data_IF_998333014922
#
_entry.id   IF_998333014922
#
_cell.length_a   1.000
_cell.length_b   1.000
_cell.length_c   1.000
_cell.angle_alpha   90.00
_cell.angle_beta   90.00
_cell.angle_gamma   90.00
#
_symmetry.space_group_name_H-M   'P 1'
#
loop_
_entity.id
_entity.type
_entity.pdbx_description
1 polymer ?
#
# COMPACT_ATOMS: atom_id res chain seq x y z
N UNK A 1 -17.73 2.54 -1.59
CA UNK A 1 -16.44 3.87 -1.91
C UNK A 1 -16.59 5.20 -2.23
N UNK A 2 -18.26 5.67 -2.06
CA UNK A 2 -17.97 7.07 -1.27
C UNK A 2 -17.31 7.42 -0.17
N UNK A 3 -18.11 7.00 0.89
CA UNK A 3 -17.55 6.65 2.37
C UNK A 3 -15.93 6.79 2.35
N UNK A 4 -14.97 6.04 1.85
CA UNK A 4 -13.75 5.68 2.20
C UNK A 4 -12.76 6.96 1.45
N UNK A 5 -14.20 7.89 0.11
CA UNK A 5 -13.65 8.55 -0.91
C UNK A 5 -13.44 10.13 0.08
N UNK A 6 -14.49 10.33 1.00
CA UNK A 6 -14.87 11.27 1.85
C UNK A 6 -13.92 11.45 3.45
N UNK A 7 -12.91 10.55 3.66
CA UNK A 7 -12.10 10.21 4.50
C UNK A 7 -10.75 11.19 4.14
N UNK A 8 -9.78 11.97 4.77
CA UNK A 8 -8.74 12.27 4.35
C UNK A 8 -8.03 11.87 3.79
N UNK A 9 -7.50 12.08 2.61
CA UNK A 9 -6.86 11.24 1.84
C UNK A 9 -5.22 11.23 2.07
N UNK A 10 -4.55 9.91 1.46
CA UNK A 10 -3.31 10.24 1.58
C UNK A 10 -2.66 9.86 0.18
N UNK A 11 -1.71 10.90 -0.60
CA UNK A 11 -0.59 10.98 -1.35
C UNK A 11 0.31 10.51 -1.37
N UNK A 12 0.97 9.70 -2.12
CA UNK A 12 2.51 9.87 -2.70
C UNK A 12 3.01 8.61 -3.57
N UNK A 13 4.02 8.70 -3.67
CA UNK A 13 4.48 8.04 -5.27
C UNK A 13 5.19 6.10 -4.38
N UNK A 14 4.70 5.07 -5.69
CA UNK A 14 4.48 3.94 -4.88
C UNK A 14 5.26 3.02 -6.00
N UNK A 15 6.10 2.24 -6.03
CA UNK A 15 6.71 1.14 -6.69
C UNK A 15 6.74 0.36 -5.65
N UNK A 16 6.80 -1.05 -6.70
CA UNK A 16 7.68 -2.84 -6.19
C UNK A 16 8.80 -3.16 -6.65
N UNK A 17 9.68 -3.72 -6.21
CA UNK A 17 10.10 -4.41 -6.33
C UNK A 17 10.07 -6.10 -6.69
N UNK A 18 10.50 -6.94 -7.26
CA UNK A 18 10.07 -8.15 -7.16
C UNK A 18 11.01 -9.09 -6.78
N UNK A 19 11.18 -10.61 -6.40
CA UNK A 19 11.64 -11.46 -5.91
C UNK A 19 12.78 -11.90 -7.22
N UNK A 20 12.66 -11.14 -8.91
CA UNK A 20 13.47 -11.49 -10.18
C UNK A 20 14.05 -10.49 -9.86
N UNK A 21 14.50 -9.35 -8.61
CA UNK A 21 15.24 -7.84 -8.84
C UNK A 21 14.29 -7.29 -9.71
N UNK A 22 13.30 -7.51 -10.32
CA UNK A 22 12.61 -6.41 -11.65
C UNK A 22 12.34 -5.07 -10.79
N UNK A 23 12.12 -4.08 -10.94
CA UNK A 23 11.78 -3.15 -10.57
C UNK A 23 10.48 -2.35 -11.61
N UNK A 24 9.28 -2.13 -10.90
CA UNK A 24 8.24 -1.68 -10.96
C UNK A 24 8.47 0.39 -10.81
N UNK A 25 8.20 0.90 -11.52
CA UNK A 25 8.79 2.12 -11.61
C UNK A 25 7.82 2.95 -10.33
N UNK A 26 8.38 3.77 -9.51
CA UNK A 26 7.05 4.47 -8.45
C UNK A 26 6.58 5.55 -9.56
N UNK A 27 5.31 4.96 -9.18
CA UNK A 27 3.98 6.23 -9.85
C UNK A 27 3.29 7.02 -8.58
N UNK A 28 2.33 8.18 -8.73
CA UNK A 28 1.33 8.97 -7.89
C UNK A 28 0.19 7.42 -7.41
N UNK A 29 0.26 7.43 -6.19
CA UNK A 29 -0.87 6.58 -5.21
C UNK A 29 -1.93 7.94 -4.72
N UNK A 30 -3.08 7.18 -4.92
CA UNK A 30 -4.13 8.27 -3.80
C UNK A 30 -5.07 7.47 -3.67
N UNK A 31 -4.75 7.44 -2.00
CA UNK A 31 -5.91 6.31 -1.04
C UNK A 31 -6.35 7.17 0.37
N UNK A 32 -6.63 6.24 1.30
CA UNK A 32 -7.11 6.22 2.71
C UNK A 32 -5.70 5.66 3.28
N UNK A 33 -5.35 6.13 4.76
CA UNK A 33 -4.39 5.53 5.46
C UNK A 33 -4.53 4.52 5.83
N UNK A 34 -4.00 3.80 5.79
CA UNK A 34 -4.63 1.78 6.56
C UNK A 34 -4.55 1.62 7.75
N UNK A 35 -3.48 2.90 8.61
CA UNK A 35 -3.91 3.14 10.06
C UNK A 35 -4.92 3.89 10.45
N UNK A 36 -5.45 5.27 10.07
CA UNK A 36 -6.56 5.65 9.92
C UNK A 36 -8.06 4.39 9.89
N UNK A 37 -8.28 3.70 9.02
CA UNK A 37 -9.19 2.66 8.75
C UNK A 37 -8.97 1.73 9.58
N UNK A 38 -8.23 1.21 10.40
CA UNK A 38 -7.92 0.22 11.71
C UNK A 38 -7.99 1.04 12.94
N UNK A 39 -8.23 2.57 12.79
CA UNK A 39 -8.45 3.37 13.81
C UNK A 39 -9.64 2.79 14.19
N UNK A 40 -10.45 3.50 12.93
CA UNK A 40 -12.13 3.17 12.84
C UNK A 40 -12.96 2.40 13.51
N UNK A 41 -12.20 1.06 13.98
CA UNK A 41 -12.94 -0.40 14.48
C UNK A 41 -12.46 -0.55 15.98
N UNK A 42 -11.05 0.43 16.19
CA UNK A 42 -10.43 0.85 17.18
C UNK A 42 -9.58 -0.37 17.32
N UNK A 43 -8.97 -0.86 16.28
CA UNK A 43 -7.69 -1.65 16.01
C UNK A 43 -5.96 -1.22 16.67
N UNK A 44 -5.25 -1.93 16.81
CA UNK A 44 -3.97 -1.59 17.33
C UNK A 44 -2.74 -2.65 16.67
N UNK A 45 -3.62 -3.85 16.53
CA UNK A 45 -2.99 -4.64 16.05
C UNK A 45 -2.17 -4.92 14.82
N UNK A 46 -2.30 -6.57 14.22
CA UNK A 46 -2.03 -6.82 12.80
C UNK A 46 -3.23 -6.80 12.21
N UNK A 47 -3.05 -6.38 11.02
CA UNK A 47 -4.05 -6.67 10.00
C UNK A 47 -4.10 -7.45 8.67
N UNK A 48 -5.19 -8.06 8.43
CA UNK A 48 -4.99 -9.09 7.24
C UNK A 48 -5.94 -8.13 6.08
N UNK A 49 -5.14 -8.32 4.74
CA UNK A 49 -6.04 -7.69 3.86
C UNK A 49 -6.32 -8.49 2.54
N UNK A 50 -7.65 -8.83 2.76
CA UNK A 50 -8.08 -9.54 1.69
C UNK A 50 -8.49 -8.93 0.18
N UNK A 51 -8.21 -9.89 -0.32
CA UNK A 51 -8.49 -9.94 -2.13
C UNK A 51 -9.63 -10.43 -1.90
N UNK A 52 -10.23 -9.62 -2.99
CA UNK A 52 -11.85 -10.39 -4.16
C UNK A 52 -11.42 -12.18 -4.15
N UNK A 53 -10.10 -12.56 -4.48
CA UNK A 53 -10.07 -14.00 -5.06
C UNK A 53 -9.53 -14.95 -4.03
N UNK A 54 -9.75 -14.50 -2.72
CA UNK A 54 -9.44 -14.92 -1.04
C UNK A 54 -7.98 -14.85 -0.97
N UNK A 55 -7.61 -14.55 -1.72
CA UNK A 55 -5.75 -14.28 -1.51
C UNK A 55 -6.07 -13.25 -0.03
N UNK A 56 -5.20 -13.50 0.97
CA UNK A 56 -5.09 -12.55 2.24
C UNK A 56 -3.35 -12.27 2.32
N UNK A 57 -3.32 -11.32 2.68
CA UNK A 57 -1.61 -11.17 3.52
C UNK A 57 -1.91 -10.54 4.88
N UNK A 58 -1.38 -10.97 5.65
CA UNK A 58 -0.93 -10.09 7.32
C UNK A 58 0.01 -9.55 7.18
N UNK A 59 -0.37 -8.14 7.82
CA UNK A 59 0.56 -7.00 8.08
C UNK A 59 0.63 -7.14 9.54
N UNK A 60 1.91 -7.05 9.74
CA UNK A 60 1.86 -6.64 11.80
C UNK A 60 2.12 -5.28 12.37
N UNK A 61 1.71 -4.53 13.19
CA UNK A 61 1.75 -3.82 13.62
C UNK A 61 2.16 -2.49 13.29
N UNK A 62 3.74 -3.20 13.16
CA UNK A 62 5.33 -2.39 12.28
C UNK A 62 4.83 -1.89 10.58
N UNK A 63 4.49 -3.32 10.65
CA UNK A 63 4.27 -2.89 8.44
C UNK A 63 3.36 -2.46 8.15
N UNK A 64 2.00 -2.44 8.77
CA UNK A 64 0.99 -1.39 9.14
C UNK A 64 1.17 0.17 8.95
N UNK A 65 2.24 0.01 9.78
CA UNK A 65 2.44 1.62 10.58
C UNK A 65 3.73 2.53 9.40
N UNK A 66 4.09 1.19 8.41
CA UNK A 66 5.44 1.26 7.33
C UNK A 66 6.57 0.96 7.61
N UNK A 67 7.00 -0.28 8.68
CA UNK A 67 8.10 -0.54 8.62
C UNK A 67 8.27 -1.50 7.92
N UNK A 68 8.76 -1.00 6.68
CA UNK A 68 8.83 -2.35 5.28
C UNK A 68 10.24 -1.92 4.65
N UNK A 69 10.63 -2.87 4.27
CA UNK A 69 11.75 -2.64 3.37
C UNK A 69 11.89 -1.57 2.08
N UNK A 70 12.76 -1.18 2.40
CA UNK A 70 12.67 0.15 0.86
C UNK A 70 13.96 -0.72 0.03
N UNK A 71 13.95 0.00 -1.09
CA UNK A 71 15.12 0.04 -2.07
C UNK A 71 14.68 1.43 -2.93
N UNK A 72 16.08 1.65 -3.62
CA UNK A 72 16.34 2.56 -4.32
C UNK A 72 15.54 2.22 -6.17
N UNK A 73 15.01 3.20 -6.66
CA UNK A 73 14.01 2.71 -7.58
C UNK A 73 15.25 2.65 -8.58
N UNK A 74 16.41 3.27 -8.86
CA UNK A 74 17.34 3.30 -9.68
C UNK A 74 17.99 1.67 -10.18
N UNK A 75 18.75 1.61 -8.69
CA UNK A 75 19.60 0.18 -8.41
C UNK A 75 18.83 -0.54 -8.06
N UNK A 76 18.10 -0.65 -7.42
CA UNK A 76 17.29 -1.81 -6.39
C UNK A 76 18.12 -2.50 -5.34
N UNK A 77 18.97 -1.62 -4.84
CA UNK A 77 19.77 -1.56 -3.60
C UNK A 77 19.07 -1.15 -2.29
N UNK A 78 19.25 -1.79 -1.37
CA UNK A 78 18.25 -1.94 0.05
C UNK A 78 19.04 -0.10 0.68
N UNK A 79 17.96 0.52 1.47
CA UNK A 79 18.05 1.80 1.79
C UNK A 79 17.16 1.86 2.91
N UNK A 80 17.37 2.52 3.93
CA UNK A 80 17.21 3.11 5.35
C UNK A 80 16.60 4.40 5.33
N UNK A 81 15.99 4.56 6.76
CA UNK A 81 15.69 6.19 6.98
C UNK A 81 14.26 5.97 6.18
N UNK A 82 13.83 5.88 5.31
CA UNK A 82 12.60 6.23 4.46
C UNK A 82 11.53 6.01 5.23
N UNK A 83 10.48 6.94 5.10
CA UNK A 83 9.29 7.35 5.51
C UNK A 83 8.12 6.98 4.73
N UNK A 84 7.68 5.59 4.88
CA UNK A 84 6.49 5.05 4.28
C UNK A 84 5.50 5.01 4.72
N UNK A 85 4.07 5.03 3.67
CA UNK A 85 2.89 5.60 4.72
C UNK A 85 2.28 4.12 3.94
N UNK A 86 1.56 3.47 4.34
CA UNK A 86 0.47 2.60 4.09
C UNK A 86 -0.70 3.03 3.76
N UNK A 87 -1.47 2.78 2.74
CA UNK A 87 -2.91 3.14 2.05
C UNK A 87 -3.54 1.94 1.49
N UNK A 88 -4.88 2.26 1.55
CA UNK A 88 -5.74 1.56 0.79
C UNK A 88 -6.29 2.51 -0.53
N UNK A 89 -5.65 2.20 -1.30
CA UNK A 89 -5.50 3.11 -2.70
C UNK A 89 -6.23 3.30 -3.11
N UNK A 90 -7.52 4.05 -4.10
CA UNK A 90 -8.24 4.00 -5.08
C UNK A 90 -7.91 4.60 -6.12
N UNK A 91 -6.67 5.20 -6.54
CA UNK A 91 -6.52 5.86 -7.40
C UNK A 91 -4.96 5.60 -7.79
N UNK A 92 -4.67 6.12 -8.88
CA UNK A 92 -3.14 5.64 -9.75
C UNK A 92 -2.92 6.56 -11.05
N UNK A 93 -1.62 7.44 -10.87
CA UNK A 93 -1.24 8.16 -11.77
C UNK A 93 -2.63 9.49 -11.91
N UNK A 94 -3.64 9.64 -11.21
CA UNK A 94 -4.54 10.26 -10.95
C UNK A 94 -6.33 10.22 -11.83
N UNK A 95 -5.80 8.83 -12.13
CA UNK A 95 -7.10 8.31 -12.60
C UNK A 95 -7.58 6.62 -11.38
N UNK A 96 -8.58 6.48 -11.62
CA UNK A 96 -8.82 5.11 -10.55
C UNK A 96 -8.51 3.49 -11.43
N UNK A 97 -8.36 3.00 -10.43
CA UNK A 97 -7.52 1.73 -10.57
C UNK A 97 -8.24 1.07 -11.73
N UNK A 98 -7.83 0.31 -12.68
CA UNK A 98 -8.48 -0.66 -13.71
C UNK A 98 -8.88 -1.65 -12.64
N UNK A 99 -9.70 -2.68 -13.72
CA UNK A 99 -9.84 -3.84 -13.51
C UNK A 99 -9.11 -4.93 -13.02
N UNK A 100 -7.76 -4.91 -13.32
CA UNK A 100 -6.75 -5.54 -12.97
C UNK A 100 -5.90 -5.15 -11.62
N UNK A 101 -5.98 -4.19 -11.35
CA UNK A 101 -5.74 -3.38 -9.99
C UNK A 101 -6.64 -3.61 -8.69
N UNK A 102 -7.60 -3.04 -9.28
CA UNK A 102 -9.23 -2.52 -8.35
C UNK A 102 -9.93 -3.25 -8.46
N UNK A 103 -11.25 -2.65 -7.40
CA UNK A 103 -11.05 -1.62 -7.38
C UNK A 103 -10.77 -0.40 -5.97
N UNK A 104 -10.23 -1.56 -5.06
CA UNK A 104 -8.93 -0.96 -4.04
C UNK A 104 -7.78 -1.61 -4.09
N UNK A 105 -6.83 -1.01 -3.70
CA UNK A 105 -5.43 -1.99 -3.81
C UNK A 105 -4.24 -1.28 -2.57
N UNK A 106 -4.03 -2.27 -1.70
CA UNK A 106 -2.99 -2.04 -0.70
C UNK A 106 -1.71 -1.25 -1.40
N UNK A 107 -1.24 -0.54 -0.73
CA UNK A 107 -0.03 0.25 -1.57
C UNK A 107 0.93 0.68 -0.28
N UNK A 108 2.45 0.72 -0.71
CA UNK A 108 2.75 1.41 0.30
C UNK A 108 3.58 2.85 -0.82
N UNK A 109 3.38 3.97 -0.14
CA UNK A 109 3.85 5.12 -0.79
C UNK A 109 4.88 5.98 -0.27
N UNK A 110 6.05 6.62 -0.65
CA UNK A 110 6.77 7.65 0.25
C UNK A 110 6.65 8.72 -0.66
N UNK A 111 7.07 10.01 -0.07
CA UNK A 111 6.94 11.02 -0.20
C UNK A 111 7.90 11.49 -1.79
N UNK A 112 8.72 11.06 -1.84
CA UNK A 112 10.15 11.28 -3.03
C UNK A 112 9.88 9.98 -4.06
N UNK A 113 10.17 9.70 -5.27
CA UNK A 113 9.65 9.10 -6.61
C UNK A 113 10.84 7.77 -6.49
N UNK A 114 11.66 7.72 -5.67
CA UNK A 114 13.17 7.16 -5.62
C UNK A 114 12.99 6.19 -4.83
N UNK A 115 12.33 5.44 -4.23
CA UNK A 115 11.88 4.44 -3.13
C UNK A 115 11.09 3.39 -3.94
N UNK A 116 11.20 1.98 -3.72
CA UNK A 116 10.25 0.83 -4.39
C UNK A 116 10.13 0.34 -2.95
N UNK A 117 9.19 -0.75 -2.82
CA UNK A 117 9.10 -2.01 -1.37
C UNK A 117 9.19 -3.36 -1.52
N UNK A 118 8.50 -4.46 -1.18
CA UNK A 118 8.32 -6.04 -1.66
C UNK A 118 6.88 -5.92 -2.40
N UNK A 119 6.77 -6.61 -3.78
CA UNK A 119 6.16 -6.65 -4.23
C UNK A 119 4.95 -7.77 -3.95
N UNK A 120 5.11 -8.54 -3.46
CA UNK A 120 4.49 -9.22 -2.46
C UNK A 120 3.39 -8.71 -1.48
N UNK A 121 3.88 -7.80 -0.44
CA UNK A 121 2.33 -6.78 0.39
C UNK A 121 1.53 -6.25 -0.29
N UNK A 122 1.65 -6.18 -1.82
CA UNK A 122 0.80 -5.25 -2.72
C UNK A 122 -0.40 -6.41 -3.08
N UNK A 123 -1.08 -5.98 -1.81
CA UNK A 123 -2.60 -6.83 -2.05
C UNK A 123 -3.67 -5.89 -3.40
N UNK A 124 -3.85 -6.74 -4.47
CA UNK A 124 -5.10 -6.19 -5.55
C UNK A 124 -6.07 -6.42 -5.02
N UNK A 125 -7.04 -5.84 -5.47
CA UNK A 125 -8.45 -5.70 -5.08
C UNK A 125 -9.17 -6.41 -4.04
N UNK A 126 -8.89 -5.10 -2.89
CA UNK A 126 -8.81 -5.01 -2.35
C UNK A 126 -10.80 -5.28 -1.55
N UNK A 127 -10.78 -6.45 -0.81
CA UNK A 127 -12.82 -6.44 -0.55
C UNK A 127 -12.66 -6.09 1.28
N UNK A 128 -11.63 -6.37 1.63
CA UNK A 128 -11.78 -6.54 3.38
C UNK A 128 -10.71 -6.56 3.98
N UNK A 129 -10.87 -5.64 5.37
CA UNK A 129 -9.53 -5.47 6.43
C UNK A 129 -10.30 -6.32 7.59
N UNK A 130 -9.53 -6.99 7.86
CA UNK A 130 -9.69 -7.44 9.27
C UNK A 130 -8.65 -7.65 10.12
N UNK A 131 -8.80 -6.47 11.17
CA UNK A 131 -7.85 -6.12 12.36
C UNK A 131 -7.95 -7.41 13.52
N UNK A 132 -6.47 -7.90 14.20
CA UNK A 132 -6.12 -8.91 14.85
C UNK A 132 -5.62 -8.54 15.83
#
# INVERSE_FOLDING_TARGET
MAELKAMPATEGYGGWKNQLENITAPTPWKGVSLRALMDLVGGSGSVTVVASDGYGATLSADQAGGSVNTYDAATGQATSGVAVKVIIAYAKGGAALSSGEGPLRLAFVTSENNQVTDSDMWVKKVVELRVN
#
